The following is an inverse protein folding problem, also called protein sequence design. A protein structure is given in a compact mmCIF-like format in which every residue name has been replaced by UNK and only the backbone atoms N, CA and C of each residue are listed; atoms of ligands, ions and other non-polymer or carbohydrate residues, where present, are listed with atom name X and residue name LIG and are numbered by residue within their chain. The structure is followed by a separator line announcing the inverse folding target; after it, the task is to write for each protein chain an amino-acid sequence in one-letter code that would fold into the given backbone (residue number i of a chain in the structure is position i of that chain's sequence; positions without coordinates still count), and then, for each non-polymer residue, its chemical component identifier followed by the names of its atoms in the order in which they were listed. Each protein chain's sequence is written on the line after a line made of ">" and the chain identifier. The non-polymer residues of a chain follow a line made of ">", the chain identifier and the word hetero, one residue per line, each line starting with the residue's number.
data_IF_896707370993
#
_entry.id   IF_896707370993
#
_cell.length_a   1.000
_cell.length_b   1.000
_cell.length_c   1.000
_cell.angle_alpha   90.00
_cell.angle_beta   90.00
_cell.angle_gamma   90.00
#
_symmetry.space_group_name_H-M   'P 1'
#
loop_
_entity.id
_entity.type
_entity.pdbx_description
1 polymer ?
#
# COMPACT_ATOMS: atom_id res chain seq x y z
N UNK A 1 65.45 63.76 -5.68
CA UNK A 1 64.24 63.77 -5.43
C UNK A 1 63.44 61.73 -6.51
N UNK A 2 63.82 60.79 -5.62
CA UNK A 2 63.75 59.50 -5.69
C UNK A 2 61.90 58.86 -5.50
N UNK A 3 61.54 58.75 -6.47
CA UNK A 3 59.69 58.21 -6.39
C UNK A 3 60.13 56.85 -6.27
N UNK A 4 59.21 56.03 -5.17
CA UNK A 4 59.13 54.62 -5.29
C UNK A 4 58.06 54.39 -5.73
N UNK A 5 57.66 53.44 -6.33
CA UNK A 5 56.50 52.93 -6.93
C UNK A 5 56.40 51.55 -6.10
N UNK A 6 55.06 51.80 -5.70
CA UNK A 6 54.83 49.92 -4.40
C UNK A 6 54.12 49.93 -5.44
N UNK A 7 53.88 48.79 -5.95
CA UNK A 7 53.54 47.24 -6.65
C UNK A 7 52.79 46.49 -5.83
N UNK A 8 51.50 47.09 -5.59
CA UNK A 8 50.51 46.06 -4.60
C UNK A 8 50.22 44.93 -5.63
N UNK A 9 50.45 43.73 -5.10
CA UNK A 9 50.09 42.72 -6.24
C UNK A 9 48.91 41.56 -5.04
N UNK A 10 47.95 41.99 -6.19
CA UNK A 10 46.23 41.53 -5.45
C UNK A 10 46.72 40.09 -5.72
N UNK A 11 46.16 39.10 -4.91
CA UNK A 11 46.51 37.85 -4.75
C UNK A 11 44.81 37.88 -4.94
N UNK A 12 44.04 37.01 -6.33
CA UNK A 12 42.84 36.57 -6.09
C UNK A 12 42.90 35.05 -5.82
N UNK A 13 42.55 34.75 -4.34
CA UNK A 13 42.57 33.63 -4.03
C UNK A 13 40.56 32.66 -4.61
N UNK A 14 40.68 32.08 -5.52
CA UNK A 14 39.44 31.93 -6.38
C UNK A 14 39.25 30.80 -5.46
N UNK A 15 38.35 30.51 -4.23
CA UNK A 15 37.79 29.28 -3.73
C UNK A 15 36.85 28.89 -4.77
N UNK A 16 37.19 28.01 -5.66
CA UNK A 16 35.87 26.65 -6.03
C UNK A 16 35.03 26.09 -4.92
N UNK A 17 34.38 26.65 -5.08
CA UNK A 17 33.26 25.87 -3.78
C UNK A 17 32.73 24.58 -5.21
N UNK A 18 33.64 23.23 -4.89
CA UNK A 18 33.24 21.74 -4.93
C UNK A 18 31.96 22.05 -4.62
N UNK A 19 30.17 22.21 -5.00
CA UNK A 19 29.28 21.43 -4.77
C UNK A 19 28.94 19.77 -4.98
N UNK A 20 29.64 19.08 -4.24
CA UNK A 20 29.47 18.10 -4.32
C UNK A 20 28.12 17.72 -4.26
N UNK A 21 27.37 17.84 -5.91
CA UNK A 21 25.87 17.62 -5.63
C UNK A 21 25.89 15.74 -5.67
N UNK A 22 25.47 15.81 -4.24
CA UNK A 22 24.67 14.65 -3.78
C UNK A 22 24.22 13.90 -4.74
N UNK A 23 25.01 12.71 -5.58
CA UNK A 23 24.52 12.04 -6.48
C UNK A 23 23.08 11.48 -6.13
N UNK A 24 21.70 11.96 -6.84
CA UNK A 24 20.95 11.40 -6.18
C UNK A 24 20.31 9.62 -6.18
N UNK A 25 20.38 9.31 -5.02
CA UNK A 25 19.87 7.37 -5.00
C UNK A 25 18.93 7.31 -6.12
N UNK A 26 19.14 6.37 -6.92
CA UNK A 26 18.57 5.56 -7.96
C UNK A 26 18.23 4.00 -7.48
N UNK A 27 17.06 3.62 -7.94
CA UNK A 27 16.42 2.31 -8.09
C UNK A 27 17.48 1.62 -9.03
N UNK A 28 18.12 0.50 -8.45
CA UNK A 28 19.16 -0.53 -9.27
C UNK A 28 17.46 -1.61 -9.99
N UNK A 29 17.79 -1.24 -11.58
CA UNK A 29 16.80 -2.23 -12.24
C UNK A 29 17.17 -3.41 -12.98
N UNK A 30 18.26 -3.44 -12.48
CA UNK A 30 18.81 -4.94 -13.29
C UNK A 30 18.22 -6.23 -13.16
N UNK A 31 17.76 -6.15 -12.01
CA UNK A 31 16.98 -7.62 -11.61
C UNK A 31 15.13 -7.15 -11.65
N UNK A 32 15.18 -5.94 -12.27
CA UNK A 32 13.96 -5.74 -12.61
C UNK A 32 12.85 -6.96 -13.60
N UNK A 33 12.08 -7.22 -13.45
CA UNK A 33 11.13 -8.69 -14.80
C UNK A 33 11.35 -7.43 -16.17
N UNK A 34 11.98 -8.10 -17.23
CA UNK A 34 11.29 -7.60 -18.34
C UNK A 34 9.58 -7.18 -18.59
N UNK A 35 9.87 -6.48 -19.37
CA UNK A 35 7.96 -6.15 -20.01
C UNK A 35 7.23 -7.67 -20.44
N UNK A 36 7.79 -8.50 -21.07
CA UNK A 36 7.81 -9.37 -21.95
C UNK A 36 7.04 -10.55 -20.47
N UNK A 37 8.27 -10.92 -19.62
CA UNK A 37 7.65 -11.50 -18.32
C UNK A 37 6.48 -11.45 -17.37
N UNK A 38 6.41 -10.00 -17.33
CA UNK A 38 5.73 -9.13 -16.32
C UNK A 38 3.70 -9.66 -17.48
N UNK A 39 4.01 -9.37 -18.28
CA UNK A 39 2.98 -10.15 -19.30
C UNK A 39 2.62 -11.17 -19.25
N UNK A 40 3.50 -12.12 -20.05
CA UNK A 40 3.68 -13.52 -19.24
C UNK A 40 2.62 -13.95 -17.81
N UNK A 41 2.90 -13.39 -17.12
CA UNK A 41 2.78 -13.74 -15.18
C UNK A 41 1.42 -13.21 -15.16
N UNK A 42 1.08 -12.05 -16.13
CA UNK A 42 -0.36 -11.04 -15.94
C UNK A 42 -1.61 -11.66 -16.78
N UNK A 43 -1.01 -12.80 -17.94
CA UNK A 43 -1.50 -12.98 -18.36
C UNK A 43 -2.49 -14.81 -18.14
N UNK A 44 -1.94 -15.07 -17.91
CA UNK A 44 -1.93 -16.63 -17.03
C UNK A 44 -3.06 -16.34 -15.90
N UNK A 45 -2.89 -14.72 -15.56
CA UNK A 45 -4.01 -14.44 -13.85
C UNK A 45 -5.36 -14.26 -14.46
N UNK A 46 -6.53 -14.97 -13.34
CA UNK A 46 -8.05 -14.39 -13.80
C UNK A 46 -8.32 -12.68 -13.29
N UNK A 47 -8.91 -12.21 -14.08
CA UNK A 47 -8.95 -10.80 -13.73
C UNK A 47 -9.19 -10.40 -11.52
N UNK A 48 -8.79 -9.85 -11.59
CA UNK A 48 -8.67 -9.94 -9.68
C UNK A 48 -9.60 -8.89 -9.69
N UNK A 49 -10.44 -9.24 -8.82
CA UNK A 49 -11.33 -8.08 -7.91
C UNK A 49 -11.51 -8.30 -6.55
N UNK A 50 -10.79 -7.33 -5.59
CA UNK A 50 -10.90 -7.53 -3.98
C UNK A 50 -10.88 -5.96 -3.74
N UNK A 51 -9.94 -6.47 -2.16
CA UNK A 51 -10.41 -5.41 -1.21
C UNK A 51 -8.84 -4.86 -0.20
N UNK A 52 -8.63 -3.91 0.54
CA UNK A 52 -7.74 -3.35 1.18
C UNK A 52 -8.62 -3.64 2.68
N UNK A 53 -7.77 -4.87 3.68
CA UNK A 53 -8.71 -5.01 4.38
C UNK A 53 -7.83 -5.07 6.31
N UNK A 54 -8.83 -4.35 6.79
CA UNK A 54 -8.16 -4.36 8.02
C UNK A 54 -9.93 -5.27 9.26
N UNK A 55 -9.56 -5.70 9.85
CA UNK A 55 -10.46 -6.63 10.42
C UNK A 55 -11.57 -5.58 11.56
N UNK A 56 -13.26 -6.15 11.28
CA UNK A 56 -13.94 -5.19 11.93
C UNK A 56 -13.76 -4.90 13.43
N UNK A 57 -12.64 -5.62 14.12
CA UNK A 57 -12.21 -5.95 15.66
C UNK A 57 -11.07 -5.12 15.53
N UNK A 58 -10.59 -4.78 14.57
CA UNK A 58 -8.83 -4.04 14.76
C UNK A 58 -9.16 -2.30 14.36
N UNK A 59 -8.50 -1.38 15.37
CA UNK A 59 -8.77 -0.33 15.06
C UNK A 59 -7.79 0.41 14.07
N UNK A 60 -6.62 -0.88 13.90
CA UNK A 60 -5.61 -0.28 13.15
C UNK A 60 -4.51 -1.94 12.44
N UNK A 61 -3.73 -1.74 11.98
CA UNK A 61 -2.91 -2.89 11.47
C UNK A 61 -2.50 -3.42 12.51
N UNK A 62 -1.40 -2.10 13.69
CA UNK A 62 -0.66 -3.34 14.45
C UNK A 62 -2.13 -4.49 15.60
N UNK A 63 -3.57 -4.01 15.64
CA UNK A 63 -4.67 -4.95 16.50
C UNK A 63 -4.82 -6.15 15.44
N UNK A 64 -4.28 -5.85 14.38
CA UNK A 64 -4.95 -7.01 13.61
C UNK A 64 -3.83 -8.17 13.41
N UNK A 65 -2.81 -7.63 13.88
CA UNK A 65 -1.60 -8.71 13.92
C UNK A 65 -1.04 -9.18 15.03
N UNK A 66 -1.41 -8.12 16.06
CA UNK A 66 -0.58 -8.55 17.60
C UNK A 66 -1.10 -9.87 18.13
N UNK A 67 -0.02 -10.05 19.13
CA UNK A 67 -0.62 -11.76 19.79
C UNK A 67 -1.80 -11.47 20.51
N UNK A 68 -2.19 -10.25 21.35
CA UNK A 68 -3.41 -10.19 22.27
C UNK A 68 -4.80 -9.84 21.31
N UNK A 69 -4.17 -9.63 20.24
CA UNK A 69 -5.66 -9.16 19.39
C UNK A 69 -5.99 -9.91 18.18
N UNK A 70 -4.67 -10.64 17.56
CA UNK A 70 -5.76 -11.36 16.75
C UNK A 70 -6.52 -12.26 16.07
N UNK A 71 -7.07 -12.37 15.68
CA UNK A 71 -8.90 -13.27 16.02
C UNK A 71 -9.09 -13.73 14.40
N UNK A 72 -8.24 -15.09 14.63
CA UNK A 72 -8.21 -15.97 13.08
C UNK A 72 -10.34 -16.01 12.81
N UNK A 73 -10.83 -16.45 13.87
CA UNK A 73 -12.25 -17.16 13.97
C UNK A 73 -13.12 -15.62 12.85
N UNK A 74 -12.78 -14.19 13.58
CA UNK A 74 -13.52 -13.11 13.13
C UNK A 74 -13.09 -13.06 11.72
N UNK A 75 -11.66 -13.10 11.20
CA UNK A 75 -11.08 -12.98 9.97
C UNK A 75 -11.93 -14.38 8.84
N UNK A 76 -11.92 -15.52 9.06
CA UNK A 76 -12.36 -16.51 8.65
C UNK A 76 -14.32 -15.73 8.06
N UNK A 77 -14.65 -15.85 9.17
CA UNK A 77 -16.40 -15.44 9.13
C UNK A 77 -16.15 -13.86 8.24
N UNK A 78 -15.72 -12.91 7.83
CA UNK A 78 -15.11 -11.85 7.13
C UNK A 78 -14.73 -12.15 5.48
N UNK A 79 -13.87 -13.06 5.50
CA UNK A 79 -13.71 -13.20 4.30
C UNK A 79 -14.58 -14.37 3.41
N UNK A 80 -15.57 -14.96 4.51
CA UNK A 80 -16.63 -15.70 3.87
C UNK A 80 -17.47 -14.92 2.80
N UNK A 81 -17.88 -13.62 3.31
CA UNK A 81 -18.46 -12.64 2.97
C UNK A 81 -18.20 -12.03 1.72
N UNK A 82 -16.70 -11.72 1.22
CA UNK A 82 -16.07 -11.65 0.60
C UNK A 82 -16.05 -12.67 -0.70
N UNK A 83 -15.86 -14.26 -0.25
CA UNK A 83 -15.70 -15.07 -1.20
C UNK A 83 -17.47 -15.29 -1.70
N UNK A 84 -18.43 -14.89 -0.99
CA UNK A 84 -19.46 -14.85 -1.60
C UNK A 84 -19.79 -14.12 -2.54
N UNK A 85 -19.24 -13.00 -2.35
CA UNK A 85 -19.22 -11.70 -3.31
C UNK A 85 -18.36 -11.95 -4.61
N UNK A 86 -17.84 -13.09 -4.81
CA UNK A 86 -17.18 -13.91 -5.51
C UNK A 86 -15.64 -12.76 -5.58
N UNK A 87 -15.54 -12.04 -4.78
CA UNK A 87 -14.28 -11.25 -4.53
C UNK A 87 -12.56 -12.29 -4.51
N UNK A 88 -11.62 -12.08 -5.13
CA UNK A 88 -10.58 -13.20 -5.23
C UNK A 88 -9.32 -13.12 -4.83
N UNK A 89 -9.20 -11.27 -4.14
CA UNK A 89 -7.69 -10.66 -4.12
C UNK A 89 -8.14 -9.80 -2.59
N UNK A 90 -6.87 -10.17 -1.32
CA UNK A 90 -6.60 -8.95 -0.56
C UNK A 90 -5.97 -8.37 -0.25
N UNK A 91 -5.58 -7.28 -0.06
CA UNK A 91 -4.30 -6.34 0.27
C UNK A 91 -4.50 -6.12 1.96
N UNK A 92 -3.28 -6.26 2.61
CA UNK A 92 -2.92 -5.30 3.85
C UNK A 92 -1.71 -4.89 4.46
N UNK A 93 -1.72 -4.13 4.59
CA UNK A 93 -0.14 -4.02 5.41
C UNK A 93 0.17 -4.53 6.74
N UNK A 94 1.58 -5.22 6.42
CA UNK A 94 1.87 -5.70 7.74
C UNK A 94 2.54 -4.99 8.48
N UNK A 95 2.55 -4.95 9.90
CA UNK A 95 2.99 -4.61 10.84
C UNK A 95 4.21 -4.62 11.14
N UNK A 96 5.64 -3.95 10.56
CA UNK A 96 6.84 -4.36 11.23
C UNK A 96 7.60 -4.39 13.09
N UNK A 97 6.40 -3.74 13.77
CA UNK A 97 6.88 -3.33 15.20
C UNK A 97 6.24 -4.78 15.91
N UNK A 98 4.98 -6.01 15.25
CA UNK A 98 4.53 -6.77 15.43
C UNK A 98 5.86 -7.64 15.50
N UNK A 99 6.25 -7.68 14.29
CA UNK A 99 7.93 -8.70 13.32
C UNK A 99 8.61 -8.52 14.21
N UNK A 100 8.97 -7.00 14.87
CA UNK A 100 10.24 -6.97 15.80
C UNK A 100 10.14 -7.37 17.15
N UNK A 101 8.91 -7.49 17.54
CA UNK A 101 9.01 -8.10 19.14
C UNK A 101 9.34 -9.27 19.18
N UNK A 102 8.46 -10.08 17.84
CA UNK A 102 8.35 -11.47 18.14
C UNK A 102 8.00 -11.92 16.61
N UNK A 103 9.37 -12.47 15.63
CA UNK A 103 9.72 -12.66 14.24
C UNK A 103 8.64 -13.98 14.00
N UNK A 104 8.98 -14.92 15.41
CA UNK A 104 8.65 -16.13 14.77
C UNK A 104 7.01 -16.32 15.34
N UNK A 105 6.69 -15.55 16.17
CA UNK A 105 5.26 -14.96 16.15
C UNK A 105 4.65 -14.58 14.72
N UNK A 106 4.86 -13.75 14.41
CA UNK A 106 4.36 -12.91 13.41
C UNK A 106 4.50 -13.74 11.85
N UNK A 107 5.26 -14.08 11.72
CA UNK A 107 5.80 -15.58 10.44
C UNK A 107 4.72 -16.55 10.71
N UNK A 108 4.47 -16.91 11.72
CA UNK A 108 3.03 -17.86 11.39
C UNK A 108 1.77 -17.67 11.45
N UNK A 109 1.67 -16.14 12.55
CA UNK A 109 0.41 -15.40 12.18
C UNK A 109 -0.10 -15.09 11.02
N UNK A 110 0.97 -14.24 9.92
CA UNK A 110 1.34 -14.17 8.25
C UNK A 110 0.68 -15.74 7.74
N UNK A 111 0.88 -17.02 8.15
CA UNK A 111 1.00 -18.13 7.15
C UNK A 111 0.03 -18.51 7.62
N UNK A 112 -0.92 -18.27 9.02
CA UNK A 112 -2.12 -18.71 9.55
C UNK A 112 -3.60 -17.67 8.64
N UNK A 113 -3.39 -16.73 8.79
CA UNK A 113 -3.52 -15.39 7.34
C UNK A 113 -3.72 -15.78 6.24
N UNK A 114 -2.45 -16.63 5.60
CA UNK A 114 -3.02 -16.79 4.39
C UNK A 114 -3.71 -18.02 4.21
N UNK A 115 -3.16 -19.03 5.48
CA UNK A 115 -4.26 -20.17 5.18
C UNK A 115 -5.76 -20.07 5.01
N UNK A 116 -5.95 -18.80 5.58
CA UNK A 116 -7.53 -18.50 5.95
C UNK A 116 -8.26 -18.48 4.59
N UNK A 117 -7.25 -16.80 4.21
CA UNK A 117 -7.17 -16.23 2.73
C UNK A 117 -7.62 -17.55 1.44
N UNK A 118 -6.86 -18.81 1.51
CA UNK A 118 -6.29 -19.55 0.46
C UNK A 118 -7.58 -20.71 0.49
N UNK A 119 -8.47 -20.60 1.93
CA UNK A 119 -9.57 -21.34 2.24
C UNK A 119 -10.79 -20.71 1.58
N UNK A 120 -10.89 -19.43 1.60
CA UNK A 120 -11.70 -18.56 0.70
C UNK A 120 -11.30 -18.40 -0.98
N UNK A 121 -10.57 -19.22 -1.52
CA UNK A 121 -9.65 -18.66 -2.52
C UNK A 121 -9.40 -17.29 -2.96
N UNK A 122 -9.18 -16.66 -1.88
CA UNK A 122 -8.67 -15.05 -1.94
C UNK A 122 -7.19 -14.75 -2.01
N UNK A 123 -6.28 -15.07 -3.14
CA UNK A 123 -4.68 -14.27 -3.24
C UNK A 123 -4.96 -13.34 -2.30
N UNK A 124 -3.58 -13.23 -2.06
CA UNK A 124 -2.63 -11.89 -0.68
C UNK A 124 -1.54 -11.44 -1.25
N UNK A 125 -2.17 -9.80 -0.92
CA UNK A 125 -1.18 -8.56 -1.68
C UNK A 125 -0.59 -8.23 -0.36
N UNK A 126 0.58 -8.70 0.47
CA UNK A 126 1.17 -7.88 1.48
C UNK A 126 1.50 -6.76 1.12
N UNK A 127 1.19 -5.70 1.85
CA UNK A 127 2.05 -4.28 1.79
C UNK A 127 3.43 -4.21 2.72
N UNK A 128 4.47 -4.16 2.91
CA UNK A 128 5.88 -4.39 3.63
C UNK A 128 5.64 -3.06 4.44
N UNK A 129 5.33 -1.92 4.33
CA UNK A 129 5.36 -1.07 5.16
C UNK A 129 4.24 0.07 4.80
N UNK A 130 4.34 1.44 5.55
CA UNK A 130 2.80 1.95 4.94
C UNK A 130 3.27 3.63 6.15
N UNK A 131 3.23 4.47 5.02
CA UNK A 131 3.87 6.31 5.50
C UNK A 131 2.29 6.89 6.06
N UNK A 132 1.43 5.99 5.55
CA UNK A 132 -0.14 7.11 6.03
C UNK A 132 -0.18 7.42 7.75
N UNK A 133 -0.91 8.42 7.99
CA UNK A 133 -1.47 8.71 8.90
C UNK A 133 -2.64 9.60 8.52
N UNK A 134 -3.98 9.29 10.00
CA UNK A 134 -5.08 10.10 9.91
C UNK A 134 -5.03 10.82 11.01
N UNK A 135 -4.86 10.13 11.72
CA UNK A 135 -5.07 10.53 13.45
C UNK A 135 -3.41 11.56 14.34
N UNK A 136 -3.69 11.13 15.13
CA UNK A 136 -2.59 11.93 16.24
C UNK A 136 -1.09 10.65 16.17
N UNK A 137 -0.92 9.28 15.59
CA UNK A 137 -0.80 8.57 15.97
C UNK A 137 0.41 8.13 14.46
N UNK A 138 2.07 8.61 15.10
CA UNK A 138 3.30 8.42 14.21
C UNK A 138 3.95 7.31 14.18
N UNK A 139 3.88 6.53 15.27
CA UNK A 139 4.49 5.71 15.93
C UNK A 139 3.24 3.85 16.08
N UNK A 140 3.52 2.80 15.69
CA UNK A 140 3.02 1.97 16.06
C UNK A 140 3.16 1.28 17.74
N UNK A 141 2.07 0.75 18.18
CA UNK A 141 2.90 0.32 19.45
C UNK A 141 1.86 -1.10 19.92
N UNK A 142 2.48 -1.64 20.54
CA UNK A 142 1.79 -3.04 21.00
C UNK A 142 1.68 -3.42 21.86
N UNK A 143 0.35 -4.36 21.87
CA UNK A 143 -0.26 -4.97 22.78
C UNK A 143 -1.83 -4.46 22.55
N UNK A 144 -2.38 -3.91 23.77
CA UNK A 144 -4.35 -3.34 23.61
C UNK A 144 -3.68 -2.09 22.49
N UNK A 145 -4.48 -1.92 21.95
CA UNK A 145 -4.99 -0.94 21.20
C UNK A 145 -6.22 0.15 21.49
N UNK A 146 -6.07 1.60 21.55
CA UNK A 146 -7.05 2.35 21.98
C UNK A 146 -8.64 1.91 21.21
N UNK A 147 -9.35 2.60 22.29
CA UNK A 147 -10.89 2.46 21.63
C UNK A 147 -11.19 3.48 20.89
N UNK A 148 -11.82 3.28 19.86
CA UNK A 148 -12.33 3.76 18.35
C UNK A 148 -12.66 5.18 19.00
N UNK A 149 -12.60 6.55 18.89
CA UNK A 149 -13.12 7.83 18.71
C UNK A 149 -13.99 7.87 18.02
N UNK A 150 -15.40 7.71 18.46
CA UNK A 150 -16.58 8.09 17.75
C UNK A 150 -16.29 9.01 17.00
N UNK A 151 -16.60 9.03 15.54
CA UNK A 151 -17.19 10.15 14.23
C UNK A 151 -15.36 10.75 13.81
N UNK A 152 -14.20 9.98 14.39
CA UNK A 152 -12.93 10.50 14.07
C UNK A 152 -12.73 9.20 13.08
N UNK A 153 -12.29 9.53 11.71
CA UNK A 153 -12.10 8.71 10.65
C UNK A 153 -10.05 8.38 10.92
N UNK A 154 -10.55 6.92 10.87
CA UNK A 154 -9.33 6.36 11.69
C UNK A 154 -7.96 6.84 12.46
N UNK A 155 -8.46 7.68 13.41
CA UNK A 155 -8.04 8.36 14.32
C UNK A 155 -6.81 7.75 15.35
N UNK A 156 -6.86 6.44 15.41
CA UNK A 156 -5.51 5.22 15.59
C UNK A 156 -4.69 4.60 14.58
N UNK A 157 -4.65 4.79 13.70
CA UNK A 157 -3.82 4.89 12.64
C UNK A 157 -2.35 4.53 12.91
N UNK A 158 -2.07 3.29 12.69
CA UNK A 158 -0.70 3.04 13.04
C UNK A 158 0.18 2.33 11.79
N UNK A 159 0.86 3.42 11.25
CA UNK A 159 2.09 3.84 10.02
C UNK A 159 2.94 2.67 10.23
N UNK A 160 3.33 1.51 9.31
CA UNK A 160 4.56 0.58 9.47
C UNK A 160 6.12 1.10 8.72
N UNK A 161 7.23 1.28 9.43
CA UNK A 161 7.51 0.87 10.67
C UNK A 161 6.83 2.25 11.85
N UNK A 162 6.97 3.23 11.53
CA UNK A 162 6.73 3.97 12.23
C UNK A 162 7.45 5.18 11.80
N UNK A 163 7.28 6.31 11.57
CA UNK A 163 7.70 7.60 10.89
C UNK A 163 9.39 8.11 11.63
N UNK A 164 9.52 7.64 12.84
CA UNK A 164 10.89 8.09 13.61
C UNK A 164 12.09 7.24 12.76
N UNK A 165 11.40 5.55 12.54
CA UNK A 165 12.40 4.88 11.68
C UNK A 165 12.56 5.00 10.28
N UNK A 166 11.86 5.53 9.50
CA UNK A 166 11.86 5.82 8.50
C UNK A 166 12.84 7.01 8.29
N UNK A 167 12.58 7.94 8.86
CA UNK A 167 13.71 9.25 8.99
C UNK A 167 15.16 9.18 9.50
N UNK A 168 15.25 7.71 10.48
CA UNK A 168 16.31 7.20 10.82
C UNK A 168 17.43 6.50 10.28
N UNK A 169 18.21 6.60 9.56
CA UNK A 169 19.05 5.90 8.18
C UNK A 169 19.49 4.68 9.30
N UNK A 170 19.74 5.24 10.56
CA UNK A 170 20.68 3.99 11.49
C UNK A 170 19.90 2.47 11.16
N UNK A 171 18.46 2.90 11.04
CA UNK A 171 17.39 2.03 11.76
C UNK A 171 17.25 0.92 10.50
N UNK A 172 17.88 1.67 9.29
CA UNK A 172 17.09 0.87 7.70
C UNK A 172 17.76 -0.71 7.44
N UNK A 173 18.66 -0.80 8.60
CA UNK A 173 19.46 -2.17 8.00
C UNK A 173 18.58 -3.61 8.87
N UNK A 174 17.98 -2.88 10.30
CA UNK A 174 16.92 -3.91 10.41
C UNK A 174 15.53 -3.73 9.62
N UNK A 175 15.41 -3.12 9.19
CA UNK A 175 13.91 -3.07 7.99
C UNK A 175 14.53 -3.92 6.81
N UNK A 176 15.78 -3.56 6.79
CA UNK A 176 16.35 -4.57 5.21
C UNK A 176 16.09 -5.71 5.75
N UNK A 177 16.53 -6.14 7.15
CA UNK A 177 16.63 -7.64 7.43
C UNK A 177 15.09 -7.64 7.34
N UNK A 178 14.02 -6.98 7.67
CA UNK A 178 12.80 -7.79 8.22
C UNK A 178 12.28 -8.01 6.71
N UNK A 179 12.48 -7.31 5.83
CA UNK A 179 12.09 -7.43 4.29
C UNK A 179 12.38 -8.65 3.46
N UNK A 180 13.63 -8.93 3.59
CA UNK A 180 14.66 -10.25 3.54
C UNK A 180 14.03 -11.16 3.90
N UNK A 181 13.94 -11.47 5.88
CA UNK A 181 13.14 -12.21 6.29
C UNK A 181 11.61 -13.02 5.85
N UNK A 182 10.78 -11.45 5.88
CA UNK A 182 9.41 -12.29 5.17
C UNK A 182 9.35 -12.82 3.79
N UNK A 183 10.26 -11.74 3.28
CA UNK A 183 10.22 -12.24 1.29
C UNK A 183 10.96 -13.52 1.56
N UNK A 184 11.70 -14.25 1.92
CA UNK A 184 12.59 -15.19 1.78
C UNK A 184 12.02 -15.95 2.43
N UNK A 185 10.81 -16.23 3.71
CA UNK A 185 10.15 -17.20 3.86
C UNK A 185 8.62 -17.71 2.98
N UNK A 186 8.58 -16.52 2.43
CA UNK A 186 7.30 -17.01 1.66
C UNK A 186 7.57 -16.47 -0.27
N UNK A 187 8.63 -16.63 -0.23
CA UNK A 187 9.32 -16.23 -1.94
C UNK A 187 8.62 -17.30 -3.04
N UNK A 188 8.22 -18.41 -2.56
CA UNK A 188 7.63 -19.26 -3.23
C UNK A 188 6.44 -20.01 -3.27
N UNK A 189 5.79 -18.97 -2.48
CA UNK A 189 3.99 -19.05 -1.61
C UNK A 189 3.13 -18.96 -2.79
N UNK A 190 2.34 -19.64 -3.48
CA UNK A 190 1.65 -18.89 -4.48
C UNK A 190 0.42 -18.51 -3.87
N UNK A 191 0.22 -18.54 -2.09
CA UNK A 191 -0.98 -17.84 -2.17
C UNK A 191 -0.58 -16.15 -1.94
N UNK A 192 0.23 -15.79 -2.47
CA UNK A 192 0.68 -14.71 -2.36
C UNK A 192 0.79 -14.16 -4.17
N UNK A 193 0.36 -13.03 -4.15
CA UNK A 193 -0.43 -12.66 -5.63
C UNK A 193 0.86 -11.81 -5.98
N UNK A 194 1.18 -10.64 -5.31
CA UNK A 194 2.34 -10.00 -5.52
C UNK A 194 3.46 -9.54 -3.82
N UNK A 195 3.99 -8.68 -3.99
CA UNK A 195 4.73 -7.91 -3.19
C UNK A 195 4.50 -6.62 -3.35
N UNK A 196 3.73 -5.81 -2.54
CA UNK A 196 3.74 -4.27 -2.26
C UNK A 196 4.66 -4.32 -1.31
N UNK A 197 5.65 -3.66 -1.96
CA UNK A 197 6.58 -3.24 -0.96
C UNK A 197 6.64 -2.33 0.04
N UNK A 198 5.91 -1.13 -0.35
CA UNK A 198 5.56 0.02 0.39
C UNK A 198 3.71 0.57 -0.32
N UNK A 199 3.17 0.93 0.99
CA UNK A 199 1.98 1.59 0.92
C UNK A 199 2.22 3.11 1.02
N UNK A 200 1.89 3.85 -0.11
CA UNK A 200 1.67 5.42 -0.46
C UNK A 200 3.00 6.16 0.51
N UNK A 201 4.08 5.40 -0.19
CA UNK A 201 5.53 6.44 0.60
C UNK A 201 5.54 7.70 0.20
N UNK A 202 6.23 8.44 1.28
CA UNK A 202 5.90 9.95 0.97
C UNK A 202 4.60 10.51 2.08
N UNK A 203 3.58 9.52 2.41
CA UNK A 203 2.40 10.47 3.08
C UNK A 203 2.57 10.49 4.29
N UNK A 204 2.06 11.00 4.73
CA UNK A 204 2.03 11.57 6.32
C UNK A 204 2.86 12.54 6.80
N UNK A 205 3.27 13.05 5.71
CA UNK A 205 4.07 15.01 6.00
C UNK A 205 5.62 14.63 5.99
N UNK A 206 6.04 12.96 6.04
CA UNK A 206 7.80 12.19 5.41
C UNK A 206 8.26 13.16 4.05
N UNK A 207 7.12 13.26 3.15
CA UNK A 207 7.71 13.95 2.00
C UNK A 207 8.89 12.75 1.43
N UNK A 208 10.09 13.75 0.80
CA UNK A 208 11.36 12.95 0.62
C UNK A 208 12.39 12.32 1.44
N UNK A 209 11.87 12.31 3.06
CA UNK A 209 12.36 11.73 3.82
C UNK A 209 12.31 10.07 3.84
N UNK A 210 11.52 9.76 3.56
CA UNK A 210 11.12 7.97 2.83
C UNK A 210 12.05 7.34 1.89
N UNK A 211 12.47 8.46 1.02
CA UNK A 211 13.20 8.14 -0.77
C UNK A 211 14.47 7.03 -0.08
N UNK A 212 15.44 7.11 0.76
CA UNK A 212 16.83 5.97 1.54
C UNK A 212 16.14 5.21 1.84
N UNK A 213 15.03 5.19 2.64
CA UNK A 213 14.75 3.65 3.02
C UNK A 213 14.28 3.04 1.95
N UNK A 214 12.92 3.18 1.19
CA UNK A 214 12.42 3.14 -0.42
C UNK A 214 13.51 2.57 -0.96
N UNK A 215 14.60 2.84 -1.49
CA UNK A 215 15.28 2.38 -2.15
C UNK A 215 15.84 1.34 -1.83
N UNK A 216 16.32 1.28 -0.01
CA UNK A 216 17.02 0.21 0.43
C UNK A 216 16.13 -1.28 0.58
N UNK A 217 15.14 -1.04 0.28
CA UNK A 217 13.56 -1.98 0.66
C UNK A 217 13.49 -2.55 -0.81
N UNK A 218 13.50 -2.09 -2.03
CA UNK A 218 13.67 -2.35 -2.86
C UNK A 218 14.79 -3.12 -3.28
N UNK A 219 16.16 -2.23 -3.01
CA UNK A 219 17.05 -3.60 -3.33
C UNK A 219 17.50 -4.67 -2.40
N UNK A 220 16.91 -5.02 -1.47
CA UNK A 220 17.00 -5.86 -0.17
C UNK A 220 15.73 -6.99 -0.97
N UNK A 221 14.69 -6.46 -1.03
CA UNK A 221 13.32 -7.09 -1.87
C UNK A 221 14.14 -8.14 -2.61
N UNK A 222 14.70 -7.37 -3.73
CA UNK A 222 15.29 -7.97 -5.60
C UNK A 222 16.00 -9.02 -5.20
N UNK A 223 17.06 -8.66 -3.85
CA UNK A 223 18.13 -9.98 -3.88
C UNK A 223 17.95 -11.01 -3.28
N UNK A 224 16.11 -11.17 -2.54
CA UNK A 224 15.65 -12.79 -2.28
C UNK A 224 15.47 -13.53 -3.59
N UNK A 225 15.62 -12.76 -4.64
CA UNK A 225 14.45 -13.57 -6.22
C UNK A 225 13.57 -14.19 -5.26
N UNK A 226 12.50 -13.55 -5.19
CA UNK A 226 10.60 -14.22 -4.83
C UNK A 226 10.37 -14.35 -6.48
N UNK A 227 9.30 -15.37 -6.55
CA UNK A 227 9.00 -15.83 -7.86
C UNK A 227 7.58 -15.19 -8.39
N UNK A 228 7.36 -14.04 -7.00
CA UNK A 228 6.12 -13.02 -7.01
C UNK A 228 6.54 -11.77 -7.94
N UNK A 229 5.90 -11.00 -8.70
CA UNK A 229 6.21 -10.06 -8.45
C UNK A 229 6.38 -9.02 -7.76
N UNK A 230 7.43 -7.69 -8.19
CA UNK A 230 6.76 -6.77 -6.51
C UNK A 230 6.63 -4.84 -7.86
N UNK A 231 5.84 -4.91 -7.00
CA UNK A 231 5.91 -3.35 -6.91
C UNK A 231 5.33 -2.22 -5.46
N UNK A 232 5.70 -1.21 -6.23
CA UNK A 232 5.37 0.53 -5.49
C UNK A 232 4.14 1.26 -6.17
N UNK A 233 3.03 1.50 -5.28
CA UNK A 233 1.88 2.29 -5.79
C UNK A 233 2.67 3.67 -6.26
N UNK A 234 1.62 4.35 -7.90
CA UNK A 234 1.73 5.38 -7.81
C UNK A 234 0.39 6.01 -7.27
N UNK A 235 0.57 6.63 -6.44
CA UNK A 235 -0.47 7.33 -5.58
C UNK A 235 -0.87 8.79 -5.57
N UNK A 236 0.02 9.54 -6.18
CA UNK A 236 0.00 11.27 -6.23
C UNK A 236 0.68 11.72 -7.19
N UNK A 237 0.80 12.93 -7.58
CA UNK A 237 1.69 13.74 -8.40
C UNK A 237 3.28 14.31 -8.53
N UNK A 238 3.53 13.53 -7.24
CA UNK A 238 5.34 13.42 -7.09
C UNK A 238 5.96 12.54 -8.40
N UNK A 239 6.34 13.31 -9.34
CA UNK A 239 7.10 12.97 -10.37
C UNK A 239 7.96 12.13 -10.31
N UNK A 240 9.52 12.51 -9.25
CA UNK A 240 10.13 11.40 -8.57
C UNK A 240 9.72 9.96 -8.20
N UNK A 241 8.88 10.32 -7.06
CA UNK A 241 8.11 9.28 -6.38
C UNK A 241 7.97 8.06 -7.34
N UNK A 242 7.04 9.07 -8.46
CA UNK A 242 6.23 7.94 -9.52
C UNK A 242 7.45 7.42 -10.03
N UNK A 243 8.72 8.10 -10.86
CA UNK A 243 9.41 7.33 -11.51
C UNK A 243 10.45 6.30 -10.73
N UNK A 244 10.85 6.86 -9.41
CA UNK A 244 11.18 5.33 -8.34
C UNK A 244 10.32 4.00 -8.21
N UNK A 245 8.76 4.76 -7.99
CA UNK A 245 7.69 3.23 -7.75
C UNK A 245 7.97 2.52 -9.15
N UNK A 246 7.70 3.26 -10.17
CA UNK A 246 8.00 2.68 -11.48
C UNK A 246 9.27 1.97 -12.01
N UNK A 247 10.15 2.38 -11.67
CA UNK A 247 11.58 1.63 -11.95
C UNK A 247 12.08 0.41 -11.14
N UNK A 248 11.32 0.46 -10.03
CA UNK A 248 11.15 -0.54 -8.78
C UNK A 248 10.14 -1.57 -9.29
N UNK A 249 9.42 -1.67 -10.13
CA UNK A 249 8.21 -2.14 -10.14
C UNK A 249 8.04 -3.37 -11.34
N UNK A 250 7.77 -4.53 -11.04
CA UNK A 250 7.62 -5.27 -12.25
C UNK A 250 6.39 -5.41 -12.97
N UNK A 251 5.18 -4.90 -12.16
CA UNK A 251 4.01 -4.56 -12.71
C UNK A 251 4.22 -3.26 -11.94
N UNK A 252 2.61 -2.56 -12.74
CA UNK A 252 2.35 -1.06 -12.10
C UNK A 252 1.43 -1.51 -10.99
N UNK A 253 1.30 -0.95 -9.53
CA UNK A 253 0.11 -0.69 -9.23
C UNK A 253 0.45 0.96 -8.59
N UNK A 254 -1.32 1.24 -8.48
CA UNK A 254 -1.82 2.74 -8.57
C UNK A 254 -2.26 2.66 -7.75
N UNK A 255 -2.95 4.26 -6.88
CA UNK A 255 -4.50 4.30 -6.22
C UNK A 255 -5.05 5.45 -7.08
N UNK A 256 -6.45 5.07 -7.11
CA UNK A 256 -7.71 6.30 -7.26
C UNK A 256 -8.71 6.20 -6.87
N UNK A 257 -8.77 7.23 -6.45
CA UNK A 257 -10.17 7.52 -5.67
C UNK A 257 -11.14 8.78 -5.77
N UNK A 258 -10.67 8.96 -7.51
CA UNK A 258 -11.63 9.79 -8.54
C UNK A 258 -12.45 9.21 -8.96
N UNK A 259 -13.43 9.95 -9.58
CA UNK A 259 -14.56 9.33 -10.18
C UNK A 259 -14.01 8.60 -11.83
N UNK A 260 -15.18 7.91 -12.72
CA UNK A 260 -14.82 7.19 -14.09
C UNK A 260 -13.93 7.99 -14.92
N UNK A 261 -14.08 9.57 -14.94
CA UNK A 261 -13.32 10.49 -16.13
C UNK A 261 -11.74 10.13 -15.76
N UNK A 262 -11.41 10.55 -14.06
CA UNK A 262 -10.23 10.53 -13.88
C UNK A 262 -9.59 9.16 -13.67
N UNK A 263 -10.10 8.10 -13.40
CA UNK A 263 -9.60 6.48 -13.43
C UNK A 263 -9.53 6.11 -15.10
N UNK A 264 -10.56 6.42 -16.01
CA UNK A 264 -9.61 5.99 -17.56
C UNK A 264 -8.55 6.92 -17.85
N UNK A 265 -8.64 8.24 -17.09
CA UNK A 265 -7.23 9.09 -17.75
C UNK A 265 -6.15 8.37 -17.23
N UNK A 266 -5.95 7.80 -16.15
CA UNK A 266 -5.34 7.31 -15.10
C UNK A 266 -4.79 6.32 -15.85
N UNK A 267 -5.21 5.36 -15.82
CA UNK A 267 -5.07 4.15 -16.68
C UNK A 267 -4.18 4.24 -18.38
N UNK A 268 -4.60 5.55 -19.07
CA UNK A 268 -4.16 5.59 -20.36
C UNK A 268 -3.03 5.87 -20.14
N UNK A 269 -2.70 6.64 -19.04
CA UNK A 269 -1.31 7.77 -19.05
C UNK A 269 -0.54 6.47 -18.31
N UNK A 270 -0.57 5.40 -17.14
CA UNK A 270 -0.23 4.32 -17.07
C UNK A 270 0.23 3.27 -17.83
N UNK A 271 -0.51 3.27 -19.12
CA UNK A 271 -0.45 2.22 -19.98
C UNK A 271 1.14 2.25 -20.83
N UNK A 272 1.13 3.73 -20.67
CA UNK A 272 2.55 4.09 -21.32
C UNK A 272 3.60 3.82 -21.19
N UNK A 273 3.97 3.32 -19.83
CA UNK A 273 4.72 2.30 -19.32
C UNK A 273 4.93 0.86 -19.53
N UNK A 274 4.37 0.12 -20.74
CA UNK A 274 4.11 -0.90 -21.21
C UNK A 274 3.79 -2.15 -20.22
N UNK A 275 3.47 -2.11 -18.71
CA UNK A 275 3.24 -3.10 -17.85
C UNK A 275 1.66 -3.01 -17.48
N UNK A 276 1.89 -4.72 -17.26
CA UNK A 276 0.13 -4.86 -16.33
C UNK A 276 -0.30 -3.56 -15.42
N UNK A 277 -1.40 -3.33 -15.17
CA UNK A 277 -1.90 -2.53 -14.17
C UNK A 277 -2.81 -3.11 -12.82
N UNK A 278 -2.37 -2.69 -12.27
CA UNK A 278 -3.30 -3.18 -10.66
C UNK A 278 -3.46 -1.68 -10.02
N UNK A 279 -4.65 -1.36 -9.83
CA UNK A 279 -5.09 -0.17 -8.93
C UNK A 279 -5.49 -1.50 -7.74
N UNK A 280 -4.73 -0.62 -6.42
CA UNK A 280 -4.09 -1.21 -5.43
C UNK A 280 -5.28 -1.08 -4.57
N UNK A 281 -5.61 0.49 -4.45
CA UNK A 281 -6.54 1.51 -3.83
C UNK A 281 -7.89 2.60 -4.83
N UNK A 282 -8.88 1.52 -4.36
CA UNK A 282 -10.16 2.70 -4.88
C UNK A 282 -11.30 2.86 -4.02
N UNK A 283 -12.47 3.46 -4.36
CA UNK A 283 -13.49 3.44 -4.07
C UNK A 283 -13.63 4.64 -2.56
N UNK A 284 -13.85 5.60 -3.25
CA UNK A 284 -14.62 6.88 -2.30
C UNK A 284 -15.76 7.16 -3.12
N UNK A 285 -16.81 7.03 -2.19
CA UNK A 285 -18.24 7.38 -2.55
C UNK A 285 -18.07 8.91 -2.51
N UNK A 286 -18.23 9.75 -1.72
CA UNK A 286 -17.94 11.15 -1.40
C UNK A 286 -17.46 11.60 -3.03
N UNK A 287 -16.09 11.06 -3.26
CA UNK A 287 -15.77 11.56 -4.74
C UNK A 287 -16.32 11.11 -6.21
N UNK A 288 -17.28 10.21 -5.90
CA UNK A 288 -17.98 9.35 -7.33
C UNK A 288 -17.00 8.42 -7.57
N UNK A 289 -16.12 8.15 -6.89
CA UNK A 289 -15.63 6.75 -6.84
C UNK A 289 -16.65 5.67 -6.54
N UNK A 290 -17.30 5.23 -7.62
CA UNK A 290 -18.29 4.25 -7.24
C UNK A 290 -18.23 2.76 -8.00
N UNK A 291 -19.01 1.70 -7.24
CA UNK A 291 -18.94 0.79 -7.96
C UNK A 291 -19.43 0.58 -9.28
N UNK A 292 -20.51 1.16 -9.44
CA UNK A 292 -21.47 1.10 -10.71
C UNK A 292 -20.25 1.49 -11.56
N UNK A 293 -19.62 2.97 -11.47
CA UNK A 293 -19.03 3.81 -12.77
C UNK A 293 -17.83 3.04 -12.83
N UNK A 294 -17.05 2.63 -11.49
CA UNK A 294 -15.91 2.09 -11.98
C UNK A 294 -15.11 1.43 -12.21
N UNK A 295 -16.27 -0.02 -11.58
CA UNK A 295 -15.97 -1.69 -11.71
C UNK A 295 -16.03 -1.89 -13.53
N UNK A 296 -16.80 -1.31 -14.15
CA UNK A 296 -17.26 -1.40 -15.56
C UNK A 296 -15.46 -1.35 -16.73
N UNK A 297 -15.06 -0.17 -15.98
CA UNK A 297 -13.61 0.11 -16.49
C UNK A 297 -12.66 -0.56 -16.17
N UNK A 298 -12.14 -0.80 -14.49
CA UNK A 298 -11.60 -2.08 -14.50
C UNK A 298 -11.26 -3.30 -15.27
N UNK A 299 -12.77 -3.50 -15.26
CA UNK A 299 -13.23 -4.88 -15.98
C UNK A 299 -12.63 -4.50 -17.51
N UNK A 300 -12.95 -4.01 -18.17
CA UNK A 300 -13.06 -4.00 -19.83
C UNK A 300 -11.45 -3.50 -20.19
N UNK A 301 -10.61 -2.96 -19.46
CA UNK A 301 -9.45 -2.42 -19.49
C UNK A 301 -8.41 -3.38 -19.11
N UNK A 302 -9.23 -4.58 -18.42
CA UNK A 302 -8.42 -5.98 -17.52
C UNK A 302 -7.24 -5.04 -16.80
N UNK A 303 -7.70 -4.30 -15.87
CA UNK A 303 -6.85 -3.63 -14.76
C UNK A 303 -7.40 -4.63 -13.47
N UNK A 304 -6.66 -5.34 -13.04
CA UNK A 304 -7.23 -5.78 -11.64
C UNK A 304 -7.71 -4.89 -10.61
N UNK A 305 -8.30 -4.85 -9.48
CA UNK A 305 -8.57 -3.78 -8.92
C UNK A 305 -9.35 -4.28 -7.15
N UNK A 306 -8.65 -3.41 -6.12
CA UNK A 306 -8.71 -3.88 -4.74
C UNK A 306 -9.63 -2.42 -3.84
N UNK A 307 -10.93 -2.59 -4.09
CA UNK A 307 -11.31 -1.14 -2.90
C UNK A 307 -10.88 -1.40 -1.82
N UNK A 308 -11.15 0.19 -1.09
CA UNK A 308 -10.53 0.02 0.08
C UNK A 308 -12.06 -0.40 1.02
N UNK A 309 -11.80 -1.43 2.29
CA UNK A 309 -12.87 -1.88 3.29
C UNK A 309 -13.91 -2.68 3.04
N UNK A 310 -13.91 -3.73 3.78
CA UNK A 310 -14.80 -4.95 3.75
C UNK A 310 -16.01 -4.62 4.35
N UNK A 311 -15.93 -4.65 5.92
CA UNK A 311 -16.97 -4.23 6.88
C UNK A 311 -16.78 -3.81 7.53
N UNK A 312 -17.54 -2.67 8.23
CA UNK A 312 -17.28 -1.26 9.13
C UNK A 312 -17.00 -1.98 10.47
N UNK A 313 -15.86 -0.95 10.80
CA UNK A 313 -15.08 -1.81 12.26
C UNK A 313 -14.48 -0.51 12.83
N UNK A 314 -14.13 -0.70 14.27
CA UNK A 314 -12.98 0.52 14.87
C UNK A 314 -12.08 0.91 14.52
N UNK A 315 -12.24 0.53 13.17
CA UNK A 315 -11.13 1.85 11.99
C UNK A 315 -11.82 3.25 11.47
N UNK A 316 -13.38 3.14 11.77
CA UNK A 316 -14.27 3.95 10.94
C UNK A 316 -14.18 4.71 9.41
N UNK A 317 -13.74 3.56 8.96
CA UNK A 317 -13.38 3.94 7.47
C UNK A 317 -15.02 4.21 6.12
N UNK A 318 -15.71 4.35 6.96
CA UNK A 318 -16.90 4.61 6.06
C UNK A 318 -17.28 6.29 6.59
N UNK A 319 -16.63 6.63 8.08
CA UNK A 319 -16.44 8.13 7.45
C UNK A 319 -15.58 8.73 6.37
N UNK A 320 -16.12 9.94 6.15
CA UNK A 320 -15.49 10.83 5.12
C UNK A 320 -14.09 10.86 5.82
N UNK A 321 -12.93 11.09 4.80
CA UNK A 321 -11.62 11.66 5.21
C UNK A 321 -11.25 12.92 5.37
N UNK A 322 -10.94 12.97 6.93
CA UNK A 322 -10.76 14.37 7.75
C UNK A 322 -11.71 14.22 9.07
N UNK A 323 -13.21 13.11 9.10
CA UNK A 323 -14.12 13.39 9.55
C UNK A 323 -13.77 13.90 10.87
N UNK A 324 -14.26 14.11 12.01
CA UNK A 324 -13.86 14.35 13.10
C UNK A 324 -15.41 14.57 14.09
N UNK A 325 -14.71 14.21 15.44
CA UNK A 325 -16.06 14.26 16.40
C UNK A 325 -17.22 15.82 16.47
N UNK A 326 -17.72 16.38 16.13
CA UNK A 326 -18.86 16.89 16.18
C UNK A 326 -18.98 17.59 14.74
N UNK A 327 -18.37 17.00 13.63
CA UNK A 327 -18.75 17.26 12.45
C UNK A 327 -20.17 16.80 12.35
N UNK A 328 -20.95 17.09 10.98
CA UNK A 328 -22.05 16.53 10.27
C UNK A 328 -22.35 15.05 10.31
N UNK A 329 -23.50 14.42 10.51
CA UNK A 329 -23.00 12.80 10.00
C UNK A 329 -23.23 12.66 8.79
N UNK A 330 -22.40 11.95 8.84
CA UNK A 330 -21.85 11.00 7.02
C UNK A 330 -23.57 10.75 6.72
N UNK A 331 -23.96 11.50 5.27
CA UNK A 331 -24.63 10.99 4.71
C UNK A 331 -24.74 9.68 3.51
N UNK A 332 -23.46 9.62 3.50
CA UNK A 332 -23.09 8.23 2.70
C UNK A 332 -22.11 7.55 2.92
N UNK A 333 -21.69 6.79 3.44
CA UNK A 333 -20.42 5.51 3.88
C UNK A 333 -18.93 5.89 2.44
N UNK A 334 -17.89 6.42 2.75
CA UNK A 334 -16.96 6.31 2.36
C UNK A 334 -16.60 4.90 1.99
N UNK A 335 -16.23 4.44 2.37
CA UNK A 335 -15.63 2.76 2.26
C UNK A 335 -16.74 2.25 2.44
N UNK A 336 -16.24 0.62 2.36
CA UNK A 336 -16.79 -0.64 3.28
C UNK A 336 -18.31 -1.11 2.67
N UNK A 337 -18.15 -2.52 2.17
CA UNK A 337 -19.41 -3.35 1.98
C UNK A 337 -20.79 -3.87 2.82
N UNK A 338 -19.74 -4.19 3.88
CA UNK A 338 -20.95 -4.81 4.75
C UNK A 338 -20.73 -3.81 6.36
N UNK A 339 -21.89 -3.74 6.82
CA UNK A 339 -21.92 -3.01 8.05
C UNK A 339 -21.38 -3.79 9.11
N UNK A 340 -21.14 -3.59 10.53
CA UNK A 340 -20.66 -4.45 11.62
C UNK A 340 -21.76 -5.61 12.15
N UNK A 341 -22.70 -5.45 11.83
CA UNK A 341 -23.53 -6.73 11.80
C UNK A 341 -23.80 -7.91 10.88
N UNK A 342 -22.56 -7.48 9.57
CA UNK A 342 -22.60 -8.20 8.25
C UNK A 342 -23.71 -8.35 7.53
N UNK A 343 -24.42 -7.24 7.81
CA UNK A 343 -25.38 -6.91 6.61
C UNK A 343 -24.49 -6.09 5.49
N UNK A 344 -25.64 -6.46 4.31
CA UNK A 344 -24.90 -5.49 3.20
C UNK A 344 -25.44 -4.18 3.40
N UNK A 345 -24.17 -3.32 2.96
CA UNK A 345 -24.48 -1.90 3.01
C UNK A 345 -25.60 -1.06 1.79
N UNK A 346 -25.11 -1.31 0.65
CA UNK A 346 -25.47 -1.51 -0.29
C UNK A 346 -25.68 -2.86 -1.31
N UNK A 347 -26.92 -3.54 -2.03
CA UNK A 347 -27.11 -4.57 -2.53
C UNK A 347 -26.75 -4.31 -3.64
N UNK A 348 -26.62 -3.29 -4.50
CA UNK A 348 -26.38 -3.17 -5.93
C UNK A 348 -25.26 -3.15 -6.31
N UNK A 349 -24.11 -2.81 -5.40
CA UNK A 349 -23.10 -2.92 -5.16
C UNK A 349 -22.35 -4.13 -5.03
N UNK A 350 -22.72 -5.05 -3.91
CA UNK A 350 -22.79 -6.35 -4.14
C UNK A 350 -23.21 -7.12 -5.60
N UNK A 351 -24.61 -6.33 -6.05
CA UNK A 351 -24.84 -7.44 -7.42
C UNK A 351 -23.81 -6.95 -8.30
N UNK A 352 -23.09 -5.54 -8.39
CA UNK A 352 -22.20 -5.34 -9.47
C UNK A 352 -20.96 -6.02 -9.39
N UNK A 353 -20.58 -6.20 -8.31
CA UNK A 353 -19.63 -7.32 -7.83
C UNK A 353 -19.28 -8.49 -8.41
N UNK A 354 -20.34 -9.25 -7.63
CA UNK A 354 -20.88 -10.69 -8.51
C UNK A 354 -21.19 -10.80 -10.07
N UNK A 355 -21.47 -9.62 -10.72
CA UNK A 355 -22.29 -9.60 -11.63
C UNK A 355 -20.38 -9.61 -12.68
N UNK A 356 -19.41 -9.17 -12.38
CA UNK A 356 -18.48 -9.05 -13.04
C UNK A 356 -17.08 -9.80 -12.59
N UNK A 357 -16.97 -10.49 -11.62
CA UNK A 357 -16.42 -12.06 -10.98
C UNK A 357 -16.72 -13.26 -10.50
N UNK A 358 -17.98 -13.05 -11.07
CA UNK A 358 -18.72 -14.83 -11.91
C UNK A 358 -19.14 -14.85 -13.37
N UNK A 359 -18.59 -13.93 -14.00
CA UNK A 359 -18.37 -14.00 -14.94
C UNK A 359 -17.30 -14.72 -15.72
N UNK A 360 -17.37 -15.78 -16.39
CA UNK A 360 -16.35 -16.54 -17.39
C UNK A 360 -15.39 -15.11 -18.14
N UNK A 361 -14.13 -14.89 -17.71
CA UNK A 361 -13.07 -14.05 -18.53
C UNK A 361 -13.96 -14.55 -20.07
N UNK A 362 -13.81 -12.86 -20.87
CA UNK A 362 -14.00 -12.67 -22.22
C UNK A 362 -12.80 -13.56 -22.83
#
# INVERSE_FOLDING_TARGET
>A
MKRYLLACSVFIISFATLSAQKQEARVDTTLRWSQQKAWDWYNKQPWYCGFNYIPAYAINYTAMWDKTTFDAKAIDRELALAEAAGMNVLRAVLQYAVYADDPAYFLKTLDTFMGICAKHKIKFVPALFDDCVFGITFEPRLGKQSEPLQGWYAWDWSPSPGHSMVVDESKHPQLEKYVTAVITRFKTDTRILFWDLYNEPTNGGLGSATFPLLIKVVAAARKVGAVQPLSIDVWNNNQRLNSIAIDASDIVSFHNYGNQAALQQQITDLKKWGRPLICTEWMNRPNRSVIGDNLPVFYNERVGCMLWGLVNGKTQTDLPWGHRPGDPAATIWQHDLYKSDFSVYRQPEIDSIKMYTLKKAP
#
